data_IF_774344040152
#
_entry.id   IF_774344040152
#
_cell.length_a   1.000
_cell.length_b   1.000
_cell.length_c   1.000
_cell.angle_alpha   90.00
_cell.angle_beta   90.00
_cell.angle_gamma   90.00
#
_symmetry.space_group_name_H-M   'P 1'
#
loop_
_entity.id
_entity.type
_entity.pdbx_description
1 polymer ?
#
# COMPACT_ATOMS: atom_id res chain seq x y z
N UNK A 1 -71.79 -33.32 -3.18
CA UNK A 1 -70.73 -34.06 -3.68
C UNK A 1 -69.79 -34.23 -4.98
N UNK A 2 -70.34 -34.36 -6.40
CA UNK A 2 -69.51 -33.80 -7.32
C UNK A 2 -69.31 -32.80 -7.77
N UNK A 3 -69.94 -31.66 -7.25
CA UNK A 3 -70.11 -30.12 -7.51
C UNK A 3 -69.10 -29.48 -6.85
N UNK A 4 -69.15 -30.22 -5.63
CA UNK A 4 -68.26 -29.78 -4.50
C UNK A 4 -66.77 -29.71 -4.76
N UNK A 5 -66.73 -31.18 -5.02
CA UNK A 5 -65.39 -31.75 -5.42
C UNK A 5 -64.52 -31.15 -6.61
N UNK A 6 -65.64 -30.60 -7.73
CA UNK A 6 -65.09 -29.99 -8.95
C UNK A 6 -64.78 -28.85 -8.26
N UNK A 7 -64.99 -27.90 -7.82
CA UNK A 7 -65.14 -26.55 -6.58
C UNK A 7 -63.71 -26.85 -5.93
N UNK A 8 -63.40 -27.77 -5.33
CA UNK A 8 -62.50 -28.08 -4.39
C UNK A 8 -60.96 -28.50 -5.21
N UNK A 9 -61.04 -28.83 -6.58
CA UNK A 9 -59.66 -28.77 -7.17
C UNK A 9 -60.00 -27.48 -7.85
N UNK A 10 -60.72 -26.46 -8.47
CA UNK A 10 -60.59 -25.53 -9.05
C UNK A 10 -59.37 -24.38 -7.71
N UNK A 11 -60.15 -24.38 -6.60
CA UNK A 11 -59.54 -24.10 -5.69
C UNK A 11 -58.12 -24.21 -5.66
N UNK A 12 -57.56 -25.53 -5.25
CA UNK A 12 -56.29 -26.28 -5.24
C UNK A 12 -55.67 -25.74 -6.36
N UNK A 13 -55.87 -25.74 -7.77
CA UNK A 13 -55.41 -25.17 -8.65
C UNK A 13 -55.34 -23.81 -8.94
N UNK A 14 -56.59 -22.69 -8.08
CA UNK A 14 -55.98 -21.37 -7.67
C UNK A 14 -54.91 -21.11 -7.24
N UNK A 15 -54.84 -22.27 -5.80
CA UNK A 15 -53.54 -21.67 -4.87
C UNK A 15 -52.40 -22.32 -5.70
N UNK A 16 -51.99 -23.51 -6.33
CA UNK A 16 -50.66 -23.95 -6.59
C UNK A 16 -50.10 -22.59 -7.49
N UNK A 17 -51.31 -22.63 -8.54
CA UNK A 17 -51.01 -21.23 -9.21
C UNK A 17 -50.48 -19.77 -8.56
N UNK A 18 -50.75 -19.75 -7.28
CA UNK A 18 -50.35 -18.45 -6.71
C UNK A 18 -48.91 -18.52 -6.44
N UNK A 19 -48.85 -20.37 -5.41
CA UNK A 19 -47.50 -20.56 -5.42
C UNK A 19 -46.91 -20.38 -6.25
N UNK A 20 -46.48 -20.75 -7.33
CA UNK A 20 -45.67 -20.72 -8.65
C UNK A 20 -45.48 -19.09 -9.14
N UNK A 21 -46.42 -18.57 -8.86
CA UNK A 21 -46.29 -16.69 -9.16
C UNK A 21 -45.39 -16.28 -7.98
N UNK A 22 -45.87 -16.65 -6.89
CA UNK A 22 -45.02 -16.35 -6.17
C UNK A 22 -42.96 -16.59 -5.94
N UNK A 23 -42.96 -18.34 -5.74
CA UNK A 23 -41.87 -18.71 -5.78
C UNK A 23 -41.33 -18.13 -7.15
N UNK A 24 -41.79 -17.53 -8.53
CA UNK A 24 -41.23 -17.09 -9.68
C UNK A 24 -40.33 -15.73 -8.97
N UNK A 25 -41.47 -14.71 -8.38
CA UNK A 25 -41.35 -13.25 -8.05
C UNK A 25 -39.83 -13.47 -6.99
N UNK A 26 -39.98 -14.63 -6.00
CA UNK A 26 -39.05 -14.76 -5.34
C UNK A 26 -37.63 -14.92 -5.72
N UNK A 27 -38.07 -15.54 -6.38
CA UNK A 27 -36.38 -16.52 -7.23
C UNK A 27 -35.86 -15.22 -7.92
N UNK A 28 -36.50 -14.07 -8.66
CA UNK A 28 -36.31 -12.91 -9.36
C UNK A 28 -35.74 -11.90 -8.41
N UNK A 29 -36.24 -11.71 -6.94
CA UNK A 29 -35.70 -11.04 -6.45
C UNK A 29 -34.62 -11.21 -5.85
N UNK A 30 -34.81 -12.54 -5.31
CA UNK A 30 -33.17 -13.21 -4.89
C UNK A 30 -31.94 -12.90 -5.84
N UNK A 31 -32.40 -12.74 -7.41
CA UNK A 31 -31.44 -13.21 -8.34
C UNK A 31 -30.95 -11.51 -8.01
N UNK A 32 -31.61 -10.59 -7.80
CA UNK A 32 -31.44 -9.58 -8.11
C UNK A 32 -30.93 -8.61 -6.40
N UNK A 33 -31.41 -8.96 -5.91
CA UNK A 33 -30.49 -8.79 -4.60
C UNK A 33 -28.99 -9.17 -4.53
N UNK A 34 -28.82 -10.37 -4.97
CA UNK A 34 -27.19 -11.41 -5.23
C UNK A 34 -26.41 -10.07 -5.98
N UNK A 35 -27.06 -9.94 -7.32
CA UNK A 35 -26.37 -9.41 -8.27
C UNK A 35 -26.14 -7.48 -7.48
N UNK A 36 -26.92 -6.79 -6.85
CA UNK A 36 -27.10 -5.45 -6.13
C UNK A 36 -25.50 -5.70 -5.30
N UNK A 37 -25.62 -7.01 -4.52
CA UNK A 37 -24.60 -7.52 -3.42
C UNK A 37 -23.13 -7.42 -3.81
N UNK A 38 -23.12 -8.16 -4.86
CA UNK A 38 -21.68 -8.32 -5.75
C UNK A 38 -21.36 -7.39 -6.16
N UNK A 39 -22.06 -6.76 -6.98
CA UNK A 39 -21.52 -5.34 -7.52
C UNK A 39 -21.05 -4.30 -5.94
N UNK A 40 -21.80 -4.44 -5.09
CA UNK A 40 -21.14 -3.58 -3.97
C UNK A 40 -20.12 -4.14 -3.20
N UNK A 41 -19.71 -5.53 -3.39
CA UNK A 41 -19.02 -6.04 -2.91
C UNK A 41 -17.22 -5.74 -3.76
N UNK A 42 -17.42 -6.20 -4.95
CA UNK A 42 -16.55 -6.05 -6.13
C UNK A 42 -16.04 -4.65 -5.64
N UNK A 43 -16.96 -3.39 -5.99
CA UNK A 43 -16.60 -2.19 -5.60
C UNK A 43 -15.83 -1.90 -4.25
N UNK A 44 -16.16 -2.76 -3.03
CA UNK A 44 -15.66 -2.62 -2.25
C UNK A 44 -13.97 -2.60 -2.20
N UNK A 45 -13.83 -4.19 -2.75
CA UNK A 45 -12.67 -4.96 -2.92
C UNK A 45 -11.65 -3.97 -4.01
N UNK A 46 -11.79 -3.49 -5.20
CA UNK A 46 -11.14 -2.36 -5.76
C UNK A 46 -10.84 -1.53 -5.17
N UNK A 47 -11.89 -0.67 -4.00
CA UNK A 47 -11.45 0.19 -3.35
C UNK A 47 -10.44 0.11 -2.47
N UNK A 48 -10.47 -0.69 -1.71
CA UNK A 48 -9.76 -1.26 -0.69
C UNK A 48 -8.45 -1.64 -1.09
N UNK A 49 -7.95 -2.05 -2.43
CA UNK A 49 -6.71 -2.52 -2.95
C UNK A 49 -5.79 -1.47 -3.63
N UNK A 50 -6.97 -0.38 -3.83
CA UNK A 50 -6.47 0.97 -4.27
C UNK A 50 -5.91 2.01 -3.19
N UNK A 51 -6.60 1.74 -1.54
CA UNK A 51 -6.45 2.41 -0.89
C UNK A 51 -4.69 1.84 0.04
N UNK A 52 -4.80 0.30 -0.15
CA UNK A 52 -3.55 -0.28 0.49
C UNK A 52 -2.63 0.37 -0.35
N UNK A 53 -2.99 0.17 -2.18
CA UNK A 53 -1.61 0.71 -2.82
C UNK A 53 -1.62 1.89 -2.37
N UNK A 54 -2.07 2.76 -2.49
CA UNK A 54 -2.02 4.37 -1.63
C UNK A 54 -0.95 4.28 -0.37
N UNK A 55 -1.27 3.21 0.68
CA UNK A 55 -0.61 3.45 1.74
C UNK A 55 0.92 2.59 1.38
N UNK A 56 0.83 1.61 0.67
CA UNK A 56 2.61 1.31 0.63
C UNK A 56 3.11 2.15 0.10
N UNK A 57 2.47 2.96 -1.59
CA UNK A 57 3.68 4.07 -1.95
C UNK A 57 3.90 5.12 -0.84
N UNK A 58 2.90 5.77 0.04
CA UNK A 58 3.20 7.11 0.79
C UNK A 58 4.15 6.10 1.90
N UNK A 59 3.79 5.28 2.40
CA UNK A 59 4.77 4.61 3.49
C UNK A 59 6.60 4.57 2.61
N UNK A 60 6.55 4.06 1.68
CA UNK A 60 7.99 3.73 0.80
C UNK A 60 8.18 5.42 0.73
N UNK A 61 7.48 6.53 0.34
CA UNK A 61 7.71 7.26 0.01
C UNK A 61 8.91 8.25 1.43
N UNK A 62 7.64 7.75 2.41
CA UNK A 62 8.29 8.54 4.05
C UNK A 62 9.59 7.65 4.35
N UNK A 63 9.60 6.77 4.22
CA UNK A 63 10.84 5.59 4.75
C UNK A 63 11.98 5.98 3.72
N UNK A 64 11.93 6.10 2.71
CA UNK A 64 13.33 7.07 1.85
C UNK A 64 13.47 7.91 1.89
N UNK A 65 12.49 9.15 2.32
CA UNK A 65 12.86 10.42 2.80
C UNK A 65 13.60 10.59 4.32
N UNK A 66 13.02 9.63 5.08
CA UNK A 66 13.93 9.58 6.25
C UNK A 66 14.96 9.57 6.22
N UNK A 67 15.47 8.02 5.42
CA UNK A 67 16.45 7.04 5.11
C UNK A 67 17.50 8.18 4.72
N UNK A 68 17.28 8.92 3.50
CA UNK A 68 18.00 9.90 2.74
C UNK A 68 17.97 10.99 3.89
N UNK A 69 17.47 11.43 4.61
CA UNK A 69 17.47 12.33 5.89
C UNK A 69 18.77 12.11 6.59
N UNK A 70 18.99 10.81 6.91
CA UNK A 70 19.67 9.96 7.66
C UNK A 70 21.23 10.00 7.17
N UNK A 71 20.98 9.69 5.68
CA UNK A 71 22.27 9.44 4.76
C UNK A 71 23.24 10.92 4.77
N UNK A 72 22.21 11.81 4.49
CA UNK A 72 22.58 13.39 4.86
C UNK A 72 23.33 13.78 6.11
N UNK A 73 22.67 13.90 6.94
CA UNK A 73 23.45 14.03 8.26
C UNK A 73 24.80 12.98 8.66
N UNK A 74 24.59 11.74 8.31
CA UNK A 74 25.76 11.29 8.27
C UNK A 74 27.06 12.11 7.74
N UNK A 75 26.78 12.36 6.40
CA UNK A 75 27.54 12.64 5.25
C UNK A 75 28.17 14.28 5.78
N UNK A 76 27.08 15.28 6.08
CA UNK A 76 26.86 16.47 6.79
C UNK A 76 28.34 16.24 7.64
N UNK A 77 28.31 15.20 9.15
CA UNK A 77 29.11 14.56 10.32
C UNK A 77 30.37 14.30 9.65
N UNK A 78 30.68 13.53 8.81
CA UNK A 78 31.80 13.12 7.94
C UNK A 78 32.43 14.35 7.47
N UNK A 79 31.93 15.14 7.12
CA UNK A 79 32.79 16.43 6.22
C UNK A 79 33.15 17.19 7.28
N UNK A 80 32.45 17.55 8.50
CA UNK A 80 32.95 18.39 9.49
C UNK A 80 33.73 17.59 10.26
N UNK A 81 34.19 16.26 10.20
CA UNK A 81 35.13 15.63 11.20
C UNK A 81 36.61 15.55 10.37
N UNK A 82 36.24 15.84 8.96
CA UNK A 82 37.47 16.10 7.85
C UNK A 82 37.80 17.57 8.31
N UNK A 83 37.34 18.40 8.45
CA UNK A 83 37.45 19.52 8.44
C UNK A 83 37.91 20.37 9.34
N UNK A 84 37.57 19.49 10.60
CA UNK A 84 38.14 19.91 12.23
C UNK A 84 39.21 19.18 12.45
N UNK A 85 39.98 19.13 11.45
CA UNK A 85 41.41 17.90 11.42
C UNK A 85 42.21 19.57 12.13
N UNK A 86 42.66 19.35 13.51
CA UNK A 86 43.52 20.41 14.22
C UNK A 86 44.84 20.63 13.41
N UNK A 87 45.22 22.09 13.42
CA UNK A 87 46.33 22.36 13.41
C UNK A 87 47.88 21.89 13.26
N UNK A 88 47.92 21.23 14.64
CA UNK A 88 49.17 20.35 15.09
C UNK A 88 48.97 19.81 14.21
N UNK A 89 48.37 18.62 13.39
CA UNK A 89 48.37 17.80 12.40
C UNK A 89 49.08 18.09 11.10
N UNK A 90 48.05 19.45 10.74
CA UNK A 90 48.69 19.70 9.60
C UNK A 90 49.75 20.20 9.78
N UNK A 91 50.58 21.16 10.94
CA UNK A 91 51.98 21.68 10.78
C UNK A 91 52.74 20.60 10.42
N UNK A 92 52.34 19.45 11.62
CA UNK A 92 53.15 18.40 11.69
C UNK A 92 53.42 17.30 10.15
N UNK A 93 52.51 17.75 9.44
CA UNK A 93 52.26 17.21 7.96
C UNK A 93 53.33 18.16 7.47
N UNK A 94 53.31 19.35 7.03
CA UNK A 94 54.35 20.54 6.52
C UNK A 94 55.68 20.45 6.81
N UNK A 95 55.79 20.09 8.30
CA UNK A 95 57.05 19.89 8.86
C UNK A 95 57.71 18.31 7.95
N UNK A 96 57.10 17.65 7.79
CA UNK A 96 57.44 16.10 7.34
C UNK A 96 57.83 16.47 5.85
N UNK A 97 57.08 17.70 4.94
CA UNK A 97 57.29 17.81 3.74
C UNK A 97 58.34 18.73 3.37
N UNK A 98 58.49 19.45 4.60
CA UNK A 98 60.22 20.34 4.41
C UNK A 98 61.08 19.18 4.83
N UNK A 99 61.24 18.52 5.74
CA UNK A 99 62.42 18.04 5.65
C UNK A 99 62.33 16.97 4.88
N UNK A 100 61.64 16.78 4.15
CA UNK A 100 61.59 15.35 2.86
C UNK A 100 62.66 16.33 2.19
N UNK A 101 61.76 17.12 1.59
CA UNK A 101 62.76 18.40 0.24
C UNK A 101 63.69 18.78 0.63
N UNK A 102 64.22 19.10 2.40
CA UNK A 102 65.75 19.31 2.60
C UNK A 102 66.69 18.21 2.65
N UNK A 103 66.40 17.57 2.92
CA UNK A 103 66.89 15.64 2.86
C UNK A 103 67.42 15.62 1.43
N UNK A 104 66.56 15.61 0.29
CA UNK A 104 66.38 15.70 -0.83
C UNK A 104 67.78 16.62 -1.79
N UNK A 105 67.75 17.71 -1.18
CA UNK A 105 68.23 18.85 -1.88
C UNK A 105 69.67 19.09 -0.84
N UNK A 106 70.06 19.07 0.01
CA UNK A 106 70.20 19.52 1.07
C UNK A 106 71.86 18.49 1.20
N UNK A 107 72.24 17.68 0.13
CA UNK A 107 73.24 17.04 0.27
C UNK A 107 73.89 17.51 -1.18
N UNK A 108 74.86 18.77 -0.94
CA UNK A 108 75.63 19.31 -1.39
C UNK A 108 76.59 20.28 -0.28
#
# INVERSE_FOLDING_TARGET
MALDAIKSIKSAEDKADKIIKEAQLKSKEIIKEAEAKSKEKYKSIINKGNEESKNIINNGIKEGEEEAKRIKLEGEEEVNKILDVSSDKINKAINLIVERIVKSHGNS
#
